data_IF_184323744128
#
_entry.id   IF_184323744128
#
_cell.length_a   1.000
_cell.length_b   1.000
_cell.length_c   1.000
_cell.angle_alpha   90.00
_cell.angle_beta   90.00
_cell.angle_gamma   90.00
#
_symmetry.space_group_name_H-M   'P 1'
#
loop_
_entity.id
_entity.type
_entity.pdbx_description
1 polymer ?
#
# COMPACT_ATOMS: atom_id res chain seq x y z
N UNK A 1 -18.23 -23.98 20.14
CA UNK A 1 -16.61 -23.17 19.34
C UNK A 1 -15.93 -23.89 18.92
N UNK A 2 -14.97 -24.56 19.89
CA UNK A 2 -13.98 -25.60 19.23
C UNK A 2 -14.59 -26.67 18.30
N UNK A 3 -15.46 -27.69 18.41
CA UNK A 3 -16.17 -28.75 18.15
C UNK A 3 -16.14 -28.00 16.73
N UNK A 4 -17.47 -26.98 16.50
CA UNK A 4 -18.03 -26.26 15.17
C UNK A 4 -16.95 -26.01 14.18
N UNK A 5 -15.79 -25.41 14.36
CA UNK A 5 -14.53 -24.97 13.99
C UNK A 5 -13.74 -26.31 13.75
N UNK A 6 -13.77 -27.52 14.00
CA UNK A 6 -13.69 -28.54 13.78
C UNK A 6 -14.21 -29.33 12.43
N UNK A 7 -15.60 -29.11 12.61
CA UNK A 7 -16.73 -29.80 11.48
C UNK A 7 -16.82 -28.99 10.35
N UNK A 8 -16.23 -27.40 10.62
CA UNK A 8 -15.86 -26.49 9.25
C UNK A 8 -15.03 -26.94 8.72
N UNK A 9 -13.62 -27.34 9.38
CA UNK A 9 -12.71 -27.32 8.53
C UNK A 9 -12.81 -28.31 7.71
N UNK A 10 -13.20 -29.70 8.49
CA UNK A 10 -13.22 -31.31 7.82
C UNK A 10 -15.04 -31.52 6.99
N UNK A 11 -15.64 -30.49 7.13
CA UNK A 11 -16.59 -30.46 6.50
C UNK A 11 -18.12 -31.25 6.78
N UNK A 12 -18.02 -31.72 7.79
CA UNK A 12 -19.52 -32.53 8.12
C UNK A 12 -19.30 -33.14 9.45
N UNK A 13 -20.13 -33.18 10.06
CA UNK A 13 -20.05 -34.14 11.68
C UNK A 13 -19.93 -35.64 11.39
N UNK A 14 -20.19 -36.42 10.02
CA UNK A 14 -20.32 -37.49 9.61
C UNK A 14 -18.51 -37.87 9.62
N UNK A 15 -17.97 -36.98 8.36
CA UNK A 15 -16.94 -37.08 8.50
C UNK A 15 -15.31 -36.48 9.54
N UNK A 16 -16.26 -36.02 10.55
CA UNK A 16 -15.39 -36.09 11.88
C UNK A 16 -15.62 -36.99 12.65
N UNK A 17 -16.46 -37.89 12.72
CA UNK A 17 -16.51 -39.21 13.25
C UNK A 17 -15.53 -40.26 12.53
N UNK A 18 -15.54 -40.29 11.32
CA UNK A 18 -14.94 -40.98 10.44
C UNK A 18 -13.17 -40.84 10.75
N UNK A 19 -13.29 -39.60 10.89
CA UNK A 19 -11.64 -39.42 10.62
C UNK A 19 -11.35 -39.33 12.36
N UNK A 20 -11.98 -39.75 13.45
CA UNK A 20 -11.33 -39.66 14.65
C UNK A 20 -11.53 -41.08 15.05
N UNK A 21 -12.12 -41.83 13.88
CA UNK A 21 -12.82 -43.14 14.29
C UNK A 21 -13.68 -43.37 15.50
N UNK A 22 -14.53 -42.79 15.90
CA UNK A 22 -15.68 -42.54 17.49
C UNK A 22 -16.64 -41.87 16.84
N UNK A 23 -17.38 -42.37 17.55
CA UNK A 23 -19.38 -41.82 17.41
C UNK A 23 -19.20 -39.87 17.93
N UNK A 24 -20.02 -38.98 16.90
CA UNK A 24 -19.71 -37.59 16.96
C UNK A 24 -20.00 -37.36 18.86
N UNK A 25 -20.97 -37.61 19.45
CA UNK A 25 -21.55 -37.56 20.66
C UNK A 25 -20.29 -37.62 21.62
N UNK A 26 -19.47 -38.58 21.19
CA UNK A 26 -18.54 -39.08 22.30
C UNK A 26 -17.39 -38.24 22.00
N UNK A 27 -16.92 -37.73 20.62
CA UNK A 27 -15.94 -36.83 20.62
C UNK A 27 -16.64 -35.92 21.40
N UNK A 28 -17.46 -35.18 21.41
CA UNK A 28 -18.04 -33.93 21.97
C UNK A 28 -17.84 -34.06 23.72
N UNK A 29 -18.48 -35.81 23.76
CA UNK A 29 -18.02 -35.64 25.29
C UNK A 29 -16.86 -35.48 25.69
N UNK A 30 -15.59 -36.31 25.17
CA UNK A 30 -14.16 -36.10 25.34
C UNK A 30 -13.76 -34.85 25.51
N UNK A 31 -13.90 -33.85 24.20
CA UNK A 31 -13.70 -32.81 24.81
C UNK A 31 -13.96 -31.22 25.15
N UNK A 32 -15.93 -31.62 25.79
CA UNK A 32 -16.38 -31.40 26.32
C UNK A 32 -15.98 -31.13 28.34
N UNK A 33 -15.61 -32.65 28.18
CA UNK A 33 -14.39 -32.97 29.50
C UNK A 33 -12.99 -32.74 29.57
N UNK A 34 -12.42 -32.44 28.50
CA UNK A 34 -10.85 -31.88 28.48
C UNK A 34 -11.42 -30.37 28.34
N UNK A 35 -11.73 -29.95 27.86
CA UNK A 35 -12.38 -28.24 28.51
C UNK A 35 -12.48 -28.06 29.80
N UNK A 36 -13.18 -28.74 30.58
CA UNK A 36 -14.01 -29.03 31.88
C UNK A 36 -12.54 -28.99 32.78
N UNK A 37 -11.41 -29.80 32.51
CA UNK A 37 -10.42 -30.20 33.29
C UNK A 37 -9.47 -29.14 33.21
N UNK A 38 -9.13 -28.96 31.82
CA UNK A 38 -8.22 -27.52 31.46
C UNK A 38 -8.93 -26.27 32.21
N UNK A 39 -9.80 -25.85 32.20
CA UNK A 39 -10.84 -25.14 32.48
C UNK A 39 -10.51 -24.81 34.34
N UNK A 40 -10.78 -26.27 35.15
CA UNK A 40 -10.15 -26.08 36.54
C UNK A 40 -8.70 -26.00 36.72
N UNK A 41 -8.09 -26.40 36.59
CA UNK A 41 -6.60 -26.52 36.02
C UNK A 41 -6.47 -24.90 36.25
N UNK A 42 -6.98 -24.13 35.46
CA UNK A 42 -6.64 -22.72 34.79
C UNK A 42 -7.43 -21.81 36.17
N UNK A 43 -8.16 -22.44 36.83
CA UNK A 43 -9.21 -21.81 38.15
C UNK A 43 -8.20 -21.83 39.21
N UNK A 44 -7.60 -23.35 39.43
CA UNK A 44 -7.15 -23.84 40.41
C UNK A 44 -5.17 -23.04 40.55
N UNK A 45 -4.99 -22.84 39.70
CA UNK A 45 -3.93 -22.32 39.24
C UNK A 45 -3.96 -20.59 39.41
N UNK A 46 -4.95 -19.89 39.01
CA UNK A 46 -5.28 -18.35 39.10
C UNK A 46 -5.53 -18.58 40.72
N UNK A 47 -6.31 -19.59 41.40
CA UNK A 47 -6.34 -19.16 42.94
C UNK A 47 -5.27 -19.31 43.96
N UNK A 48 -3.88 -20.01 43.29
CA UNK A 48 -2.88 -19.72 43.65
C UNK A 48 -2.14 -19.05 43.83
N UNK A 49 -1.80 -18.35 42.35
CA UNK A 49 -0.92 -17.22 41.98
C UNK A 49 -1.66 -16.27 41.82
N UNK A 50 -2.93 -15.98 41.74
CA UNK A 50 -4.14 -14.70 41.80
C UNK A 50 -3.89 -13.69 43.36
N UNK A 51 -3.29 -14.13 44.16
CA UNK A 51 -3.08 -13.56 45.47
C UNK A 51 -1.18 -12.99 45.64
N UNK A 52 -0.47 -13.71 44.44
CA UNK A 52 0.30 -12.95 44.49
C UNK A 52 0.91 -11.48 44.17
N UNK A 53 1.21 -10.90 44.65
CA UNK A 53 1.35 -9.51 43.98
C UNK A 53 2.96 -9.00 44.02
N UNK A 54 3.71 -8.62 43.53
CA UNK A 54 4.48 -7.77 43.13
C UNK A 54 4.85 -6.88 43.63
N UNK A 55 5.85 -6.42 44.86
CA UNK A 55 6.11 -5.33 45.33
C UNK A 55 7.06 -4.37 44.27
N UNK A 56 7.16 -3.43 44.11
CA UNK A 56 7.61 -2.00 43.26
C UNK A 56 9.76 -2.54 43.35
N UNK A 57 9.60 -3.04 44.87
CA UNK A 57 10.71 -3.13 45.65
C UNK A 57 11.18 -4.84 45.12
N UNK A 58 10.55 -5.66 45.06
CA UNK A 58 10.91 -6.51 44.87
C UNK A 58 11.10 -6.66 43.22
N UNK A 59 10.05 -6.42 42.48
CA UNK A 59 10.49 -5.78 41.08
C UNK A 59 12.41 -5.74 40.29
N UNK A 60 12.23 -4.17 41.11
CA UNK A 60 13.64 -3.91 41.06
C UNK A 60 15.07 -4.31 41.54
N UNK A 61 14.69 -5.40 42.83
CA UNK A 61 15.64 -6.38 43.54
C UNK A 61 15.72 -7.05 42.08
N UNK A 62 14.64 -7.82 41.60
CA UNK A 62 14.93 -8.97 40.41
C UNK A 62 15.26 -8.30 39.61
N UNK A 63 15.11 -7.54 38.97
CA UNK A 63 16.03 -6.56 37.62
C UNK A 63 17.15 -5.82 37.66
N UNK A 64 17.10 -5.84 39.23
CA UNK A 64 19.01 -5.32 39.20
C UNK A 64 19.87 -6.83 39.67
N UNK A 65 19.57 -7.93 39.73
CA UNK A 65 19.50 -8.99 39.76
C UNK A 65 20.04 -10.13 37.94
N UNK A 66 19.31 -9.64 37.40
CA UNK A 66 19.31 -9.78 35.82
C UNK A 66 20.97 -9.26 35.37
N UNK A 67 21.66 -10.37 34.54
CA UNK A 67 22.90 -9.81 33.59
C UNK A 67 22.32 -8.71 32.42
N UNK A 68 22.97 -8.06 32.58
CA UNK A 68 22.96 -6.66 31.09
C UNK A 68 22.53 -7.21 30.04
N UNK A 69 22.96 -8.29 29.53
CA UNK A 69 22.59 -9.13 28.65
C UNK A 69 21.31 -9.73 28.60
N UNK A 70 20.55 -9.84 29.82
CA UNK A 70 19.46 -10.08 29.94
C UNK A 70 18.39 -9.15 30.25
N UNK A 71 18.80 -7.77 30.25
CA UNK A 71 17.86 -6.35 30.18
C UNK A 71 17.42 -6.36 28.73
N UNK A 72 15.65 -6.14 28.51
CA UNK A 72 15.53 -5.77 27.35
C UNK A 72 16.08 -3.90 26.68
N UNK A 73 17.24 -3.90 25.66
CA UNK A 73 17.36 -2.82 25.35
C UNK A 73 16.11 -1.97 24.88
N UNK A 74 15.98 -0.83 25.43
CA UNK A 74 15.19 0.00 24.77
C UNK A 74 16.18 1.05 23.67
N UNK A 75 15.50 0.64 22.25
CA UNK A 75 16.21 1.70 21.53
C UNK A 75 15.75 3.12 21.48
N UNK A 76 16.73 4.10 21.37
CA UNK A 76 16.42 5.44 21.60
C UNK A 76 15.46 5.84 20.36
N UNK A 77 14.54 6.23 20.76
CA UNK A 77 13.10 6.81 19.80
C UNK A 77 13.23 8.39 19.17
N UNK A 78 13.22 8.22 18.14
CA UNK A 78 13.22 9.90 17.49
C UNK A 78 12.04 10.00 16.98
N UNK A 79 10.84 11.19 17.68
CA UNK A 79 10.22 11.57 16.75
C UNK A 79 10.58 12.72 15.83
N UNK A 80 10.01 12.86 14.56
CA UNK A 80 10.73 13.81 13.44
C UNK A 80 9.25 14.09 13.01
N UNK A 81 9.03 15.16 13.06
CA UNK A 81 8.15 16.14 12.23
C UNK A 81 8.64 16.53 10.84
N UNK A 82 7.79 16.34 9.31
CA UNK A 82 8.20 16.87 7.99
C UNK A 82 6.97 17.82 7.90
N UNK A 83 7.49 19.06 7.10
CA UNK A 83 6.96 19.78 6.38
C UNK A 83 7.23 20.07 5.16
N UNK A 84 6.09 19.39 4.33
CA UNK A 84 6.54 19.49 2.44
C UNK A 84 6.20 20.79 2.04
N UNK A 85 6.44 21.46 1.06
CA UNK A 85 5.95 22.69 0.01
C UNK A 85 5.69 21.74 -1.19
N UNK A 86 4.79 22.13 -1.82
CA UNK A 86 4.79 21.50 -2.93
C UNK A 86 4.84 22.90 -4.46
N UNK A 87 5.64 23.07 -5.32
CA UNK A 87 6.25 23.79 -6.43
C UNK A 87 4.71 24.01 -6.71
N UNK A 88 4.16 25.26 -7.19
CA UNK A 88 3.12 25.48 -8.02
C UNK A 88 3.61 25.42 -9.41
N UNK A 89 2.48 24.45 -9.88
CA UNK A 89 2.69 23.98 -11.59
C UNK A 89 1.64 25.39 -12.23
N UNK A 90 2.19 25.63 -13.07
CA UNK A 90 0.91 26.80 -14.02
C UNK A 90 0.53 25.66 -14.84
N UNK A 91 -0.32 26.31 -16.07
CA UNK A 91 -1.62 26.27 -16.84
C UNK A 91 -0.60 25.73 -18.02
N UNK A 92 0.66 26.47 -18.54
CA UNK A 92 1.54 26.36 -19.54
C UNK A 92 2.68 25.36 -18.75
N UNK A 93 2.97 25.19 -18.27
CA UNK A 93 3.81 24.08 -17.93
C UNK A 93 2.85 22.39 -17.86
N UNK A 94 1.32 22.47 -17.80
CA UNK A 94 0.68 21.51 -17.90
C UNK A 94 0.26 21.50 -19.40
N UNK A 95 0.27 22.36 -20.18
CA UNK A 95 -0.08 22.36 -21.97
C UNK A 95 1.26 21.74 -22.56
N UNK A 96 2.47 22.74 -22.09
CA UNK A 96 3.56 21.59 -22.39
C UNK A 96 3.81 20.18 -22.60
N UNK A 97 3.45 19.22 -21.80
CA UNK A 97 3.22 18.19 -21.71
C UNK A 97 2.00 17.38 -22.33
N UNK A 98 1.07 17.90 -22.10
CA UNK A 98 -0.09 17.58 -23.25
C UNK A 98 0.22 17.99 -24.37
N UNK A 99 1.08 19.10 -24.97
CA UNK A 99 1.31 19.05 -26.02
C UNK A 99 2.62 18.20 -26.59
N UNK A 100 3.55 17.99 -25.99
CA UNK A 100 4.19 16.33 -25.60
C UNK A 100 3.25 15.18 -26.27
N UNK A 101 2.59 15.37 -25.26
CA UNK A 101 1.55 13.86 -25.46
C UNK A 101 1.05 13.89 -26.97
N UNK A 102 0.83 15.01 -27.58
CA UNK A 102 0.05 15.31 -28.91
C UNK A 102 0.97 14.83 -29.89
N UNK A 103 2.25 15.32 -29.60
CA UNK A 103 3.06 15.09 -30.92
C UNK A 103 3.17 13.10 -30.43
N UNK A 104 3.84 12.81 -30.02
CA UNK A 104 3.90 11.07 -29.14
C UNK A 104 2.35 11.04 -30.41
N UNK A 105 1.06 11.03 -30.10
CA UNK A 105 0.44 10.56 -31.23
C UNK A 105 0.72 10.44 -31.89
N UNK A 106 0.84 11.65 -32.62
CA UNK A 106 0.98 12.15 -33.98
C UNK A 106 2.26 11.13 -34.72
N UNK A 107 3.10 11.01 -34.23
CA UNK A 107 4.21 10.65 -34.47
C UNK A 107 4.45 8.78 -34.49
N UNK A 108 3.16 8.06 -33.82
CA UNK A 108 2.12 6.82 -33.88
C UNK A 108 1.57 6.51 -34.80
N UNK A 109 0.75 7.56 -34.99
CA UNK A 109 -0.59 7.67 -35.97
C UNK A 109 0.33 7.76 -37.67
N UNK A 110 1.17 8.63 -37.83
CA UNK A 110 1.66 8.45 -39.00
C UNK A 110 3.05 7.37 -39.22
N UNK A 111 3.26 6.80 -38.23
CA UNK A 111 4.02 5.64 -38.30
C UNK A 111 5.67 5.85 -37.84
N UNK A 112 5.98 6.85 -37.55
CA UNK A 112 7.48 7.66 -37.99
C UNK A 112 7.85 6.88 -37.13
N UNK A 113 7.31 6.17 -35.57
CA UNK A 113 8.10 6.26 -33.89
C UNK A 113 6.73 4.71 -33.44
N UNK A 114 6.81 4.07 -33.22
CA UNK A 114 6.68 2.95 -32.51
C UNK A 114 5.67 3.73 -31.14
N UNK A 115 5.10 3.30 -30.69
CA UNK A 115 4.35 3.66 -29.21
C UNK A 115 5.13 3.18 -28.18
N UNK A 116 6.17 2.10 -28.13
CA UNK A 116 6.31 1.11 -27.59
C UNK A 116 8.72 1.97 -27.12
N UNK A 117 9.05 2.23 -28.88
CA UNK A 117 9.63 3.36 -28.49
C UNK A 117 9.61 4.24 -27.64
N UNK A 118 8.42 5.19 -27.88
CA UNK A 118 8.39 6.43 -27.21
C UNK A 118 8.00 6.26 -25.60
N UNK A 119 7.50 5.15 -25.51
CA UNK A 119 7.11 5.01 -24.03
C UNK A 119 9.04 4.11 -22.86
N UNK A 120 9.58 3.78 -23.72
CA UNK A 120 10.61 3.22 -23.22
C UNK A 120 11.99 4.91 -22.93
N UNK A 121 11.72 5.54 -23.83
CA UNK A 121 12.63 6.72 -23.80
C UNK A 121 11.94 7.65 -23.04
N UNK A 122 10.85 8.08 -23.39
CA UNK A 122 10.11 9.04 -22.30
C UNK A 122 9.23 8.99 -21.48
N UNK A 123 8.35 7.43 -21.01
CA UNK A 123 7.59 7.63 -19.96
C UNK A 123 8.22 7.59 -18.40
N UNK A 124 7.75 8.71 -17.77
CA UNK A 124 8.00 8.52 -16.37
C UNK A 124 7.44 7.65 -15.73
N UNK A 125 6.64 6.94 -16.02
CA UNK A 125 6.46 5.02 -14.97
C UNK A 125 7.47 4.08 -15.70
N UNK A 126 8.36 4.54 -14.75
CA UNK A 126 9.99 3.91 -15.40
C UNK A 126 9.99 1.86 -15.04
N UNK A 127 9.03 1.75 -14.09
CA UNK A 127 8.56 0.30 -14.30
C UNK A 127 7.94 -0.39 -15.60
N UNK A 128 6.61 0.05 -16.21
CA UNK A 128 6.22 0.15 -18.03
C UNK A 128 7.14 0.51 -18.37
N UNK A 129 7.85 1.29 -18.65
CA UNK A 129 8.77 1.82 -19.42
C UNK A 129 9.87 0.93 -20.03
N UNK A 130 10.37 -0.07 -19.23
CA UNK A 130 11.34 -1.17 -19.35
C UNK A 130 10.81 -2.26 -20.36
N UNK A 131 9.27 -2.03 -20.26
CA UNK A 131 8.51 -3.41 -20.98
C UNK A 131 7.72 -2.62 -22.23
N UNK A 132 8.00 -1.08 -22.87
CA UNK A 132 7.66 -0.88 -23.50
C UNK A 132 6.21 0.02 -23.32
N UNK A 133 5.95 0.34 -22.12
CA UNK A 133 4.87 0.53 -21.43
C UNK A 133 3.88 -0.52 -20.82
N UNK A 134 4.38 -1.44 -21.41
CA UNK A 134 3.14 -2.64 -20.90
C UNK A 134 2.81 -2.89 -19.67
N UNK A 135 1.64 -2.95 -18.89
CA UNK A 135 1.35 -3.16 -18.01
C UNK A 135 1.08 -4.71 -18.01
N UNK A 136 0.37 -5.44 -18.99
CA UNK A 136 0.00 -6.63 -19.01
C UNK A 136 -1.29 -6.54 -18.93
N UNK A 137 -1.97 -7.80 -18.55
CA UNK A 137 -3.40 -8.13 -18.49
C UNK A 137 -4.11 -7.57 -17.17
N UNK A 138 -4.68 -6.14 -17.02
CA UNK A 138 -5.45 -5.85 -15.87
C UNK A 138 -6.95 -6.43 -16.09
N UNK A 139 -7.49 -6.35 -14.46
CA UNK A 139 -8.83 -6.29 -14.22
C UNK A 139 -9.53 -4.42 -13.75
N UNK A 140 -10.60 -3.58 -14.54
CA UNK A 140 -10.90 -2.94 -13.73
C UNK A 140 -10.44 -2.30 -12.34
N UNK A 141 -10.43 -2.86 -11.43
CA UNK A 141 -9.99 -2.56 -10.23
C UNK A 141 -8.56 -2.56 -9.72
N UNK A 142 -7.96 -2.55 -10.53
CA UNK A 142 -5.98 -2.78 -10.23
C UNK A 142 -6.08 -1.55 -11.29
N UNK A 143 -6.36 -1.04 -11.69
CA UNK A 143 -6.65 0.34 -12.44
C UNK A 143 -7.17 1.53 -12.02
N UNK A 144 -6.38 2.87 -12.16
CA UNK A 144 -7.02 4.17 -11.53
C UNK A 144 -8.39 4.53 -12.38
N UNK A 145 -9.28 5.19 -11.99
CA UNK A 145 -10.43 4.85 -12.38
C UNK A 145 -10.44 5.90 -13.71
N UNK A 146 -9.59 7.19 -13.47
CA UNK A 146 -9.42 7.83 -15.02
C UNK A 146 -9.18 6.90 -16.16
N UNK A 147 -7.77 6.37 -15.69
CA UNK A 147 -7.70 5.56 -16.66
C UNK A 147 -8.14 4.02 -17.30
N UNK A 148 -8.98 3.29 -16.05
CA UNK A 148 -10.09 2.23 -16.44
C UNK A 148 -10.92 2.99 -17.09
N UNK A 149 -11.75 3.98 -17.22
CA UNK A 149 -12.93 3.74 -17.54
C UNK A 149 -12.50 4.72 -19.49
N UNK A 150 -11.19 4.83 -19.85
CA UNK A 150 -10.92 4.87 -20.77
C UNK A 150 -10.10 3.78 -21.63
N UNK A 151 -9.61 3.03 -20.50
CA UNK A 151 -9.04 1.83 -21.32
C UNK A 151 -10.13 0.35 -21.50
N UNK A 152 -10.85 0.68 -20.69
CA UNK A 152 -11.89 -0.32 -21.07
C UNK A 152 -13.47 0.27 -22.35
N UNK A 153 -12.96 1.66 -22.67
CA UNK A 153 -13.64 2.03 -23.39
C UNK A 153 -13.49 1.81 -24.58
N UNK A 154 -12.11 1.13 -25.08
CA UNK A 154 -10.76 1.43 -26.10
C UNK A 154 -11.04 -0.61 -26.81
N UNK A 155 -11.69 -0.24 -27.95
CA UNK A 155 -12.07 -1.96 -28.28
C UNK A 155 -11.22 -2.62 -29.64
N UNK A 156 -10.74 -1.12 -30.16
CA UNK A 156 -9.73 -1.62 -31.54
C UNK A 156 -8.33 -1.71 -31.12
N UNK A 157 -7.44 -2.64 -30.89
CA UNK A 157 -6.00 -3.09 -30.84
C UNK A 157 -5.49 -2.67 -31.85
N UNK A 158 -4.43 -1.84 -31.15
CA UNK A 158 -3.54 -0.95 -31.49
C UNK A 158 -4.24 0.71 -31.77
N UNK A 159 -5.22 1.19 -31.26
CA UNK A 159 -5.98 2.30 -31.13
C UNK A 159 -5.35 2.98 -30.15
N UNK A 160 -5.20 4.20 -30.13
CA UNK A 160 -4.49 5.29 -29.31
C UNK A 160 -5.46 6.24 -28.45
N UNK A 161 -5.41 6.15 -27.09
CA UNK A 161 -5.99 7.29 -26.72
C UNK A 161 -6.06 8.69 -27.20
N UNK A 162 -7.22 9.30 -26.43
CA UNK A 162 -6.92 10.90 -25.78
C UNK A 162 -6.22 11.10 -24.67
N UNK A 163 -5.89 11.66 -24.51
CA UNK A 163 -4.64 11.91 -23.15
C UNK A 163 -5.83 12.41 -22.03
N UNK A 164 -5.27 11.05 -20.71
CA UNK A 164 -5.91 11.34 -19.65
C UNK A 164 -5.07 11.74 -18.69
N UNK A 165 -6.12 12.30 -17.87
CA UNK A 165 -5.72 12.83 -16.79
C UNK A 165 -5.76 12.26 -15.27
N UNK A 166 -4.95 12.02 -14.76
CA UNK A 166 -5.02 10.98 -13.09
C UNK A 166 -4.29 11.75 -12.04
N UNK A 167 -4.35 11.39 -10.90
CA UNK A 167 -3.41 11.72 -9.56
C UNK A 167 -2.18 11.20 -9.83
N UNK A 168 -1.36 10.45 -11.00
CA UNK A 168 -0.01 10.54 -11.07
C UNK A 168 0.51 10.87 -12.66
N UNK A 169 -0.61 12.43 -13.37
CA UNK A 169 -0.15 12.61 -14.40
C UNK A 169 -0.88 12.84 -15.25
N UNK A 170 -0.15 12.93 -16.91
CA UNK A 170 -0.51 12.44 -18.02
C UNK A 170 -0.70 11.18 -18.37
N UNK A 171 -1.02 10.73 -18.89
CA UNK A 171 -1.32 9.25 -19.58
C UNK A 171 -1.74 9.66 -21.43
N UNK A 172 -0.59 8.79 -22.07
CA UNK A 172 -1.32 8.34 -23.74
C UNK A 172 -1.42 6.74 -23.40
N UNK A 173 -2.48 6.35 -23.67
CA UNK A 173 -2.88 4.81 -23.57
C UNK A 173 -3.20 3.99 -25.13
N UNK A 174 -2.64 2.76 -25.30
CA UNK A 174 -2.42 1.99 -26.10
C UNK A 174 -3.57 0.98 -25.86
N UNK A 175 -4.17 0.12 -26.37
CA UNK A 175 -4.78 -1.00 -26.44
C UNK A 175 -4.30 -2.30 -27.38
N UNK A 176 -3.32 -3.15 -26.29
CA UNK A 176 -2.96 -3.92 -27.08
C UNK A 176 -4.07 -5.05 -27.73
N UNK A 177 -4.59 -5.65 -26.50
CA UNK A 177 -5.44 -6.70 -26.61
C UNK A 177 -6.97 -7.02 -25.36
N UNK A 178 -7.69 -7.52 -25.33
CA UNK A 178 -8.47 -7.71 -24.68
C UNK A 178 -9.49 -8.81 -24.49
N UNK A 179 -8.91 -9.17 -22.88
CA UNK A 179 -9.12 -10.62 -23.20
C UNK A 179 -10.62 -10.38 -22.04
N UNK A 180 -11.93 -11.12 -22.35
CA UNK A 180 -12.97 -11.01 -20.77
C UNK A 180 -13.08 -9.59 -20.59
N UNK A 181 -12.88 -10.15 -18.99
CA UNK A 181 -13.10 -9.05 -18.12
C UNK A 181 -11.94 -7.53 -17.81
N UNK A 182 -10.38 -8.40 -18.75
CA UNK A 182 -9.43 -8.03 -18.73
C UNK A 182 -9.31 -7.08 -19.98
N UNK A 183 -8.40 -5.99 -20.12
CA UNK A 183 -7.63 -5.19 -20.75
C UNK A 183 -5.60 -5.21 -20.77
N UNK A 184 -4.90 -5.49 -21.79
CA UNK A 184 -3.62 -5.49 -22.03
C UNK A 184 -3.67 -4.08 -22.53
N UNK A 185 -2.85 -3.35 -21.69
CA UNK A 185 -2.82 -2.24 -22.53
C UNK A 185 -0.99 -1.42 -22.34
N UNK A 186 -0.90 -0.59 -23.22
CA UNK A 186 0.22 0.16 -22.62
C UNK A 186 0.22 1.16 -22.40
N UNK A 187 1.06 2.19 -21.64
CA UNK A 187 0.88 3.51 -21.23
C UNK A 187 2.01 4.16 -21.58
N UNK A 188 2.19 5.72 -22.03
CA UNK A 188 2.76 6.67 -21.72
C UNK A 188 2.42 7.43 -21.04
N UNK A 189 3.23 7.97 -19.83
CA UNK A 189 3.24 8.44 -18.69
C UNK A 189 4.43 9.77 -18.78
N UNK A 190 3.79 11.18 -18.69
CA UNK A 190 4.50 12.18 -18.49
C UNK A 190 3.66 13.44 -16.94
N UNK A 191 4.33 13.63 -16.40
CA UNK A 191 3.87 14.72 -15.04
C UNK A 191 4.69 15.77 -15.43
N UNK A 192 3.62 17.05 -14.97
CA UNK A 192 3.91 18.28 -15.16
C UNK A 192 5.00 18.35 -14.12
N UNK A 193 6.05 19.30 -14.34
CA UNK A 193 7.37 19.77 -13.62
C UNK A 193 7.24 21.26 -13.41
N UNK A 194 7.44 21.72 -12.15
CA UNK A 194 7.34 23.13 -12.12
C UNK A 194 8.78 23.81 -12.51
N UNK A 195 8.59 25.05 -13.30
CA UNK A 195 10.18 25.66 -13.89
C UNK A 195 10.75 25.71 -12.20
N UNK A 196 11.96 25.92 -12.69
CA UNK A 196 13.00 26.62 -11.83
C UNK A 196 12.61 28.05 -10.79
N UNK A 197 11.42 28.92 -11.72
CA UNK A 197 11.39 30.30 -10.53
C UNK A 197 10.71 29.48 -9.68
N UNK A 198 9.53 28.63 -10.03
CA UNK A 198 8.44 28.32 -9.39
C UNK A 198 8.83 27.27 -7.71
N UNK A 199 9.81 26.18 -8.45
CA UNK A 199 10.96 25.44 -7.41
C UNK A 199 11.39 26.83 -6.05
N UNK A 200 12.28 27.16 -7.02
CA UNK A 200 12.72 28.45 -6.34
C UNK A 200 11.75 28.88 -5.01
N UNK A 201 10.69 29.88 -5.72
CA UNK A 201 9.75 30.16 -4.71
C UNK A 201 9.17 29.34 -3.42
N UNK A 202 9.00 27.83 -3.96
CA UNK A 202 8.57 26.85 -3.33
C UNK A 202 9.68 26.76 -2.20
N UNK A 203 11.16 26.95 -2.05
CA UNK A 203 12.19 26.73 -1.18
C UNK A 203 12.65 28.17 -0.20
N UNK A 204 12.03 28.89 -1.18
CA UNK A 204 12.22 30.76 -0.38
C UNK A 204 11.04 30.42 0.64
N UNK A 205 10.20 29.78 0.70
CA UNK A 205 8.75 29.81 1.30
C UNK A 205 8.90 28.24 2.80
N UNK A 206 10.16 27.36 2.46
CA UNK A 206 10.89 26.43 3.72
C UNK A 206 11.15 27.49 3.91
N UNK A 207 12.43 27.77 3.41
CA UNK A 207 13.60 28.75 4.21
C UNK A 207 12.63 30.19 5.42
N UNK A 208 12.18 30.34 4.80
CA UNK A 208 11.23 31.69 5.48
C UNK A 208 10.76 30.97 6.62
N UNK A 209 9.76 29.64 6.40
CA UNK A 209 9.19 29.06 7.65
C UNK A 209 10.37 28.37 8.69
N UNK A 210 11.36 27.87 7.76
CA UNK A 210 12.78 27.35 8.91
C UNK A 210 13.31 28.63 9.19
N UNK A 211 13.05 29.62 9.48
CA UNK A 211 13.82 30.34 9.65
C UNK A 211 12.59 30.91 11.06
N UNK A 212 11.68 31.45 10.92
CA UNK A 212 10.29 31.72 11.76
C UNK A 212 10.45 30.53 12.76
N UNK A 213 10.49 29.02 12.87
CA UNK A 213 10.92 27.84 13.71
C UNK A 213 11.84 28.88 14.62
N UNK A 214 13.21 28.29 13.79
CA UNK A 214 14.43 28.54 14.33
C UNK A 214 14.70 29.96 15.04
N UNK A 215 14.18 31.51 14.97
CA UNK A 215 13.43 32.30 15.78
C UNK A 215 12.46 31.75 17.04
N UNK A 216 12.06 31.02 17.39
CA UNK A 216 10.88 30.38 18.46
C UNK A 216 9.67 31.57 18.01
N UNK A 217 9.67 32.72 17.10
CA UNK A 217 8.29 32.85 16.39
C UNK A 217 6.77 32.20 16.87
N UNK A 218 7.35 31.30 15.98
CA UNK A 218 6.19 29.80 15.87
C UNK A 218 6.43 28.72 16.00
N UNK A 219 5.92 27.42 16.49
CA UNK A 219 5.88 25.92 16.64
C UNK A 219 5.82 25.52 15.54
N UNK A 220 6.43 24.30 14.94
CA UNK A 220 6.16 23.71 13.82
C UNK A 220 4.74 23.23 13.48
N UNK A 221 4.04 22.93 14.45
CA UNK A 221 2.44 22.98 14.74
C UNK A 221 1.76 23.73 14.08
N UNK A 222 2.68 25.07 14.63
CA UNK A 222 1.91 26.04 13.42
C UNK A 222 1.85 26.29 12.95
N UNK A 223 3.03 26.13 11.86
CA UNK A 223 3.24 26.10 10.34
C UNK A 223 2.77 25.20 9.30
N UNK A 224 2.34 24.41 10.09
CA UNK A 224 0.92 23.38 9.12
C UNK A 224 -0.08 24.02 9.25
#
# INVERSE_FOLDING_TARGET
MRLNYMVGQIGSKEKLAEYFMKDYEDIRTELKEMVRTQQLVQQVQNKVVGTIQSTPAEIRKFANSLPEDSLPSIPNQVEVQILTVEPFITKEEIEEVKDKLRDFQKRCDDGSTSFSTLAIFYSEDAESAKRGGELGFMGRGQLVKEYADVAFAMYEPGKISKIVESEFGFHLIQLIERKDEKVNTRHILLKPKASLENMNKAKERIDSIAKVIDDKKFTFEQCV
#
